data_IF_436325130708
#
_entry.id   IF_436325130708
#
_cell.length_a   1.000
_cell.length_b   1.000
_cell.length_c   1.000
_cell.angle_alpha   90.00
_cell.angle_beta   90.00
_cell.angle_gamma   90.00
#
_symmetry.space_group_name_H-M   'P 1'
#
loop_
_entity.id
_entity.type
_entity.pdbx_description
1 polymer ?
#
# COMPACT_ATOMS: atom_id res chain seq x y z
N UNK A 1 11.53 24.91 -2.82
CA UNK A 1 11.54 23.67 -1.87
C UNK A 1 10.87 22.68 -2.81
N UNK A 2 11.49 21.47 -3.41
CA UNK A 2 11.00 20.51 -4.25
C UNK A 2 10.58 19.86 -3.21
N UNK A 3 9.04 19.66 -3.44
CA UNK A 3 8.21 19.37 -2.44
C UNK A 3 7.90 17.86 -2.60
N UNK A 4 8.54 16.76 -2.00
CA UNK A 4 8.57 15.69 -2.51
C UNK A 4 7.89 14.61 -2.75
N UNK A 5 7.64 14.55 -3.86
CA UNK A 5 6.31 13.83 -4.23
C UNK A 5 6.08 12.62 -4.10
N UNK A 6 5.00 12.08 -2.55
CA UNK A 6 4.76 11.39 -1.84
C UNK A 6 3.23 10.43 -1.98
N UNK A 7 3.09 9.52 -1.99
CA UNK A 7 1.77 8.92 -2.21
C UNK A 7 1.00 9.69 -0.66
N UNK A 8 -0.05 10.22 -1.13
CA UNK A 8 -0.84 10.32 0.15
C UNK A 8 -2.32 9.74 0.37
N UNK A 9 -2.95 9.39 1.69
CA UNK A 9 -4.10 9.19 1.82
C UNK A 9 -5.44 10.47 1.70
N UNK A 10 -6.33 9.80 1.38
CA UNK A 10 -7.62 11.25 1.33
C UNK A 10 -7.74 11.76 2.51
N UNK A 11 -6.99 11.24 3.69
CA UNK A 11 -7.27 11.69 5.22
C UNK A 11 -5.70 12.78 5.41
N UNK A 12 -5.37 12.94 4.46
CA UNK A 12 -3.66 13.99 4.11
C UNK A 12 -2.56 13.30 4.61
N UNK A 13 -2.90 11.85 4.90
CA UNK A 13 -1.76 11.36 5.79
C UNK A 13 -0.48 10.82 4.63
N UNK A 14 0.49 11.04 4.76
CA UNK A 14 1.63 10.55 3.54
C UNK A 14 1.67 8.69 4.24
N UNK A 15 1.99 7.99 2.86
CA UNK A 15 1.66 6.78 2.83
C UNK A 15 3.09 6.27 2.25
N UNK A 16 4.10 5.64 3.32
CA UNK A 16 4.97 4.80 3.10
C UNK A 16 5.28 3.35 3.53
N UNK A 17 5.87 2.52 3.06
CA UNK A 17 5.61 1.34 3.36
C UNK A 17 5.92 1.09 4.57
N UNK A 18 6.80 2.08 5.53
CA UNK A 18 7.13 1.85 6.70
C UNK A 18 5.99 2.80 7.67
N UNK A 19 4.97 3.28 7.33
CA UNK A 19 3.80 3.88 7.66
C UNK A 19 3.05 3.52 7.85
N UNK A 20 3.03 2.53 6.46
CA UNK A 20 1.35 1.60 6.79
C UNK A 20 1.45 0.07 7.46
N UNK A 21 -0.31 0.56 7.99
CA UNK A 21 -0.41 -0.96 9.08
C UNK A 21 -0.83 -2.25 8.22
N UNK A 22 -0.41 -3.19 8.16
CA UNK A 22 0.00 -4.19 7.64
C UNK A 22 -0.91 -5.48 8.55
N UNK A 23 -2.40 -5.27 8.22
CA UNK A 23 -2.65 -6.93 9.08
C UNK A 23 -3.19 -7.78 8.56
N UNK A 24 -3.21 -9.41 9.45
CA UNK A 24 -2.97 -10.40 9.02
C UNK A 24 -4.94 -10.50 8.57
N UNK A 25 -5.67 -11.03 7.19
CA UNK A 25 -6.52 -11.21 7.23
C UNK A 25 -6.66 -12.75 6.80
N UNK A 26 -7.30 -13.65 7.80
CA UNK A 26 -6.98 -14.97 7.79
C UNK A 26 -5.73 -15.56 7.43
N UNK A 27 -5.71 -16.50 6.79
CA UNK A 27 -4.70 -17.48 6.35
C UNK A 27 -3.93 -17.04 5.49
N UNK A 28 -4.37 -16.56 4.54
CA UNK A 28 -3.62 -15.76 3.11
C UNK A 28 -3.69 -15.10 2.48
N UNK A 29 -4.16 -14.01 3.00
CA UNK A 29 -4.46 -12.46 3.34
C UNK A 29 -3.53 -11.28 4.16
N UNK A 30 -3.37 -10.25 3.79
CA UNK A 30 -3.24 -9.10 4.63
C UNK A 30 -3.82 -7.89 4.06
N UNK A 31 -4.50 -7.32 5.02
CA UNK A 31 -5.15 -5.85 4.63
C UNK A 31 -4.11 -4.77 4.85
N UNK A 32 -3.89 -3.61 3.92
CA UNK A 32 -3.31 -2.64 3.84
C UNK A 32 -3.71 -0.92 4.69
N UNK A 33 -4.49 -0.89 5.63
CA UNK A 33 -4.33 0.31 6.74
C UNK A 33 -3.71 1.52 6.37
N UNK A 34 -4.50 2.35 6.61
CA UNK A 34 -4.07 3.96 6.62
C UNK A 34 -3.30 3.72 7.68
N UNK A 35 -2.17 4.71 8.14
CA UNK A 35 -1.84 4.73 9.84
C UNK A 35 -2.16 5.93 10.42
N UNK A 36 -3.09 6.31 9.64
CA UNK A 36 -4.08 7.77 10.57
C UNK A 36 -5.15 6.87 10.99
N UNK A 37 -5.51 6.66 12.35
CA UNK A 37 -6.53 5.71 12.78
C UNK A 37 -7.71 6.90 12.81
N UNK A 38 -7.91 7.95 12.47
CA UNK A 38 -9.38 8.77 12.32
C UNK A 38 -9.67 8.57 10.24
N UNK A 39 -8.81 7.88 9.78
CA UNK A 39 -9.43 7.55 8.32
C UNK A 39 -10.23 7.59 7.95
N UNK A 40 -11.11 8.04 7.43
CA UNK A 40 -12.81 7.81 7.00
C UNK A 40 -12.85 6.60 5.57
N UNK A 41 -11.42 6.10 5.15
CA UNK A 41 -11.06 5.25 4.12
C UNK A 41 -10.74 3.42 4.91
N UNK A 42 -10.10 3.85 6.05
CA UNK A 42 -9.23 2.95 6.76
C UNK A 42 -8.71 2.08 6.24
N UNK A 43 -8.92 1.44 5.01
CA UNK A 43 -8.75 0.70 4.36
C UNK A 43 -7.87 0.65 2.27
N UNK A 44 -6.55 1.16 2.66
CA UNK A 44 -6.02 1.46 1.29
C UNK A 44 -5.78 0.34 0.26
N UNK A 45 -6.08 -0.72 0.61
CA UNK A 45 -5.64 -2.06 -0.15
C UNK A 45 -5.76 -3.45 0.53
N UNK A 46 -5.49 -4.45 -0.09
CA UNK A 46 -5.24 -5.75 0.37
C UNK A 46 -4.13 -6.45 -0.49
N UNK A 47 -3.44 -7.38 -0.04
CA UNK A 47 -2.65 -8.63 -0.22
C UNK A 47 -3.28 -9.80 -0.37
N UNK A 48 -3.10 -10.63 -1.35
CA UNK A 48 -3.27 -11.50 -1.21
C UNK A 48 -2.05 -12.61 -1.48
N UNK A 49 -1.83 -13.99 -1.08
CA UNK A 49 -0.78 -14.83 -0.75
C UNK A 49 -1.22 -15.68 -1.94
N UNK A 50 -0.96 -15.70 -3.13
CA UNK A 50 -0.87 -16.56 -3.71
C UNK A 50 0.49 -17.95 -3.76
N UNK A 51 -0.06 -18.98 -3.72
CA UNK A 51 1.07 -20.37 -3.68
C UNK A 51 1.69 -20.66 -2.53
N UNK A 52 1.88 -21.60 -1.53
CA UNK A 52 2.24 -21.38 0.02
C UNK A 52 3.82 -21.51 -0.62
N UNK A 53 4.10 -22.49 -1.38
CA UNK A 53 5.92 -22.79 -1.45
C UNK A 53 6.70 -21.63 -2.14
N UNK A 54 6.15 -20.61 -2.85
CA UNK A 54 6.53 -19.59 -3.00
C UNK A 54 6.28 -18.85 -3.20
N UNK A 55 5.59 -17.64 -1.98
CA UNK A 55 4.56 -17.11 -1.60
C UNK A 55 5.05 -15.52 -2.78
N UNK A 56 3.82 -15.32 -3.62
CA UNK A 56 3.62 -14.75 -4.40
C UNK A 56 2.49 -13.71 -3.85
N UNK A 57 3.38 -12.53 -3.61
CA UNK A 57 2.40 -11.68 -2.68
C UNK A 57 1.41 -10.55 -3.82
N UNK A 58 -0.22 -10.69 -4.26
CA UNK A 58 -0.26 -9.75 -5.09
C UNK A 58 -1.18 -8.44 -4.30
N UNK A 59 -0.80 -7.68 -4.69
CA UNK A 59 -0.83 -6.43 -3.52
C UNK A 59 -2.04 -5.60 -4.54
N UNK A 60 -3.13 -5.72 -4.24
CA UNK A 60 -4.18 -4.87 -4.88
C UNK A 60 -4.27 -3.57 -3.64
N UNK A 61 -4.56 -2.31 -4.14
CA UNK A 61 -4.95 -1.18 -3.52
C UNK A 61 -6.04 -0.52 -4.18
N UNK A 62 -6.50 0.38 -3.53
CA UNK A 62 -8.30 0.40 -3.49
C UNK A 62 -8.02 1.55 -4.82
N UNK A 63 -9.27 1.45 -5.38
CA UNK A 63 -9.63 2.48 -6.77
C UNK A 63 -9.93 3.94 -6.32
N UNK A 64 -10.13 4.49 -5.44
CA UNK A 64 -10.12 5.48 -4.30
C UNK A 64 -8.63 6.05 -4.11
N UNK A 65 -7.76 5.06 -3.13
CA UNK A 65 -6.41 5.44 -2.73
C UNK A 65 -5.83 6.05 -4.60
N UNK A 66 -5.99 5.43 -5.57
CA UNK A 66 -5.06 5.22 -6.65
C UNK A 66 -5.44 6.80 -7.75
N UNK A 67 -6.98 6.76 -7.75
CA UNK A 67 -7.54 8.07 -8.15
C UNK A 67 -7.20 9.44 -7.62
N UNK A 68 -6.97 9.39 -6.18
CA UNK A 68 -6.51 10.88 -5.48
C UNK A 68 -5.58 11.10 -5.84
N UNK A 69 -4.11 10.10 -5.57
CA UNK A 69 -2.79 10.38 -5.84
C UNK A 69 -3.01 10.80 -7.63
N UNK A 70 -3.74 10.13 -8.15
CA UNK A 70 -3.80 10.58 -9.42
C UNK A 70 -3.89 11.96 -9.96
N UNK A 71 -4.71 12.64 -8.98
CA UNK A 71 -5.17 13.86 -9.24
C UNK A 71 -4.53 14.72 -8.52
N UNK A 72 -3.33 14.45 -7.53
CA UNK A 72 -2.65 15.66 -6.47
C UNK A 72 -1.38 15.00 -7.21
N UNK A 73 -0.78 13.80 -8.12
CA UNK A 73 0.57 14.11 -8.97
C UNK A 73 0.58 14.08 -10.32
N UNK A 74 -0.70 13.94 -10.83
CA UNK A 74 -0.58 13.58 -12.31
C UNK A 74 -0.16 11.64 -12.73
N UNK A 75 -1.03 10.99 -13.73
CA UNK A 75 -0.97 9.48 -13.63
C UNK A 75 0.38 8.97 -13.75
N UNK A 76 1.18 9.75 -14.36
CA UNK A 76 3.07 9.20 -14.50
C UNK A 76 3.20 9.14 -13.17
N UNK A 77 3.46 10.25 -12.90
CA UNK A 77 4.16 10.01 -10.80
C UNK A 77 3.33 9.09 -10.37
N UNK A 78 2.06 9.06 -10.17
CA UNK A 78 1.44 8.13 -9.33
C UNK A 78 1.84 6.55 -9.63
N UNK A 79 1.72 6.55 -11.08
CA UNK A 79 2.00 4.88 -11.62
C UNK A 79 3.45 4.55 -10.82
N UNK A 80 4.22 5.39 -10.79
CA UNK A 80 5.95 5.43 -10.73
C UNK A 80 6.13 4.97 -8.83
N UNK A 81 5.20 6.14 -8.16
CA UNK A 81 5.29 6.06 -7.07
C UNK A 81 4.65 4.52 -6.56
N UNK A 82 3.25 4.21 -6.95
CA UNK A 82 2.09 3.04 -6.38
C UNK A 82 3.74 2.07 -7.42
N UNK A 83 4.03 1.98 -8.20
CA UNK A 83 4.86 0.55 -8.34
C UNK A 83 5.84 -0.17 -7.51
N UNK A 84 6.92 1.67 -6.56
CA UNK A 84 7.82 1.44 -6.44
C UNK A 84 7.14 0.86 -4.81
N UNK A 85 6.13 1.86 -4.18
CA UNK A 85 5.25 1.49 -3.04
C UNK A 85 4.98 -0.05 -3.20
N UNK A 86 4.81 -1.02 -4.25
CA UNK A 86 4.52 -2.30 -4.25
C UNK A 86 5.33 -3.33 -4.01
N UNK A 87 6.89 -3.06 -5.04
CA UNK A 87 7.82 -3.59 -4.94
C UNK A 87 8.55 -3.54 -3.27
N UNK A 88 8.33 -2.27 -2.62
CA UNK A 88 8.57 -2.12 -0.89
C UNK A 88 7.64 -3.04 -0.01
N UNK A 89 6.51 -2.90 0.01
CA UNK A 89 5.50 -3.83 0.13
C UNK A 89 5.59 -5.26 0.16
N UNK A 90 6.10 -5.64 -0.98
CA UNK A 90 6.40 -7.29 -1.81
C UNK A 90 7.59 -7.67 -0.99
N UNK A 91 8.62 -6.41 -0.81
CA UNK A 91 10.13 -7.10 -0.02
C UNK A 91 9.63 -6.97 1.40
N UNK A 92 8.95 -6.39 1.92
CA UNK A 92 8.76 -6.68 3.99
C UNK A 92 7.40 -7.48 3.74
N UNK A 93 6.89 -8.16 3.38
CA UNK A 93 6.09 -8.88 3.26
C UNK A 93 6.62 -10.67 3.20
N UNK A 94 7.64 -10.43 2.58
CA UNK A 94 8.43 -11.87 1.82
C UNK A 94 9.19 -11.74 3.63
N UNK A 95 10.01 -10.78 4.07
CA UNK A 95 10.80 -10.86 5.91
C UNK A 95 9.12 -10.94 7.04
N UNK A 96 8.68 -10.89 6.69
CA UNK A 96 6.95 -11.47 7.60
C UNK A 96 6.74 -13.08 7.63
N UNK A 97 6.50 -13.42 5.88
CA UNK A 97 6.42 -14.56 6.20
C UNK A 97 7.51 -15.65 6.04
N UNK A 98 8.74 -15.71 6.31
CA UNK A 98 10.09 -16.38 6.50
C UNK A 98 9.84 -16.34 7.87
N UNK A 99 9.55 -15.71 8.98
CA UNK A 99 9.46 -16.04 10.26
C UNK A 99 8.33 -16.72 10.74
#
# INVERSE_FOLDING_TARGET
MATEKSLSCICGASIDVSSLVIERIGEVGYKIACPSPKCPLHELGFVEVTHHSKPKFEVKLSRMFKDWNILLLGRESCDRLVRDLLKQLSLKLRKFYEY
#
